data_IF_853727371871
#
_entry.id   IF_853727371871
#
_cell.length_a   1.000
_cell.length_b   1.000
_cell.length_c   1.000
_cell.angle_alpha   90.00
_cell.angle_beta   90.00
_cell.angle_gamma   90.00
#
_symmetry.space_group_name_H-M   'P 1'
#
loop_
_entity.id
_entity.type
_entity.pdbx_description
1 polymer ?
#
# COMPACT_ATOMS: atom_id res chain seq x y z
N UNK A 1 -36.53 -39.77 32.17
CA UNK A 1 -37.06 -38.52 31.63
C UNK A 1 -36.55 -37.19 32.79
N UNK A 2 -35.35 -36.38 32.00
CA UNK A 2 -35.41 -35.05 31.84
C UNK A 2 -33.98 -34.84 31.13
N UNK A 3 -34.25 -33.99 30.07
CA UNK A 3 -33.49 -33.49 29.24
C UNK A 3 -32.51 -32.49 29.47
N UNK A 4 -31.67 -32.38 29.95
CA UNK A 4 -30.27 -31.35 29.51
C UNK A 4 -30.66 -30.76 28.24
N UNK A 5 -30.85 -29.74 27.92
CA UNK A 5 -30.96 -28.67 27.31
C UNK A 5 -29.51 -28.26 26.42
N UNK A 6 -29.39 -28.43 25.11
CA UNK A 6 -28.23 -28.24 24.33
C UNK A 6 -27.80 -26.63 24.86
N UNK A 7 -26.79 -26.08 25.28
CA UNK A 7 -25.91 -24.35 25.49
C UNK A 7 -26.39 -24.02 24.28
N UNK A 8 -27.24 -22.99 24.07
CA UNK A 8 -27.25 -21.98 22.95
C UNK A 8 -26.14 -21.39 22.50
N UNK A 9 -25.56 -21.85 21.78
CA UNK A 9 -24.11 -20.98 20.81
C UNK A 9 -24.70 -20.50 20.26
N UNK A 10 -25.19 -18.77 20.34
CA UNK A 10 -25.52 -17.61 20.17
C UNK A 10 -23.77 -17.58 18.56
N UNK A 11 -24.19 -18.07 17.62
CA UNK A 11 -23.04 -17.86 16.90
C UNK A 11 -23.42 -16.17 16.36
N UNK A 12 -22.00 -16.18 16.20
CA UNK A 12 -21.96 -14.69 15.87
C UNK A 12 -22.86 -14.24 14.61
N UNK A 13 -23.87 -13.50 14.40
CA UNK A 13 -24.79 -13.24 13.40
C UNK A 13 -23.87 -12.72 12.26
N UNK A 14 -24.17 -13.29 11.21
CA UNK A 14 -23.29 -12.96 10.03
C UNK A 14 -23.38 -11.66 9.47
N UNK A 15 -22.32 -10.87 9.02
CA UNK A 15 -22.43 -9.09 8.60
C UNK A 15 -23.77 -9.67 7.57
N UNK A 16 -24.46 -9.20 7.44
CA UNK A 16 -25.67 -8.46 6.46
C UNK A 16 -24.45 -8.16 5.21
N UNK A 17 -25.27 -8.89 4.34
CA UNK A 17 -24.65 -8.78 2.65
C UNK A 17 -25.16 -7.47 2.51
N UNK A 18 -23.94 -6.81 1.47
CA UNK A 18 -23.91 -5.73 1.00
C UNK A 18 -25.06 -5.68 0.05
N UNK A 19 -26.18 -4.31 0.19
CA UNK A 19 -26.90 -4.37 -0.68
C UNK A 19 -25.99 -3.54 -2.20
N UNK A 20 -26.81 -4.09 -3.46
CA UNK A 20 -26.39 -3.63 -4.85
C UNK A 20 -26.04 -2.09 -4.73
N UNK A 21 -27.41 -1.41 -3.97
CA UNK A 21 -26.85 0.13 -3.97
C UNK A 21 -26.18 0.65 -3.04
N UNK A 22 -25.73 -0.39 -2.18
CA UNK A 22 -24.51 0.36 -1.51
C UNK A 22 -23.18 -0.30 -1.62
N UNK A 23 -22.77 -0.88 -2.64
CA UNK A 23 -21.90 -1.27 -3.43
C UNK A 23 -21.57 -0.33 -4.56
N UNK A 24 -22.66 -0.01 -5.13
CA UNK A 24 -22.71 0.85 -6.04
C UNK A 24 -22.37 2.76 -5.04
N UNK A 25 -22.48 3.14 -4.51
CA UNK A 25 -21.98 4.15 -3.70
C UNK A 25 -20.91 4.31 -3.18
N UNK A 26 -20.58 2.61 -2.63
CA UNK A 26 -18.75 2.58 -2.62
C UNK A 26 -18.01 3.21 -3.28
N UNK A 27 -18.24 2.22 -4.47
CA UNK A 27 -17.98 2.16 -6.06
C UNK A 27 -17.59 3.85 -6.56
N UNK A 28 -18.95 4.17 -6.33
CA UNK A 28 -18.34 6.32 -6.84
C UNK A 28 -17.44 6.61 -5.91
N UNK A 29 -17.77 6.56 -4.55
CA UNK A 29 -16.45 7.60 -3.58
C UNK A 29 -14.99 6.31 -4.32
N UNK A 30 -14.78 5.42 -4.50
CA UNK A 30 -13.43 4.95 -4.87
C UNK A 30 -12.97 5.59 -6.22
N UNK A 31 -14.22 5.54 -7.33
CA UNK A 31 -13.84 6.85 -8.47
C UNK A 31 -13.36 7.86 -8.26
N UNK A 32 -14.01 8.54 -7.59
CA UNK A 32 -13.90 10.05 -7.50
C UNK A 32 -12.33 10.12 -6.97
N UNK A 33 -12.16 9.25 -5.80
CA UNK A 33 -10.75 8.97 -4.89
C UNK A 33 -10.01 8.77 -6.24
N UNK A 34 -9.59 7.88 -6.80
CA UNK A 34 -8.80 7.52 -7.40
C UNK A 34 -8.63 8.61 -9.18
N UNK A 35 -9.94 8.90 -9.30
CA UNK A 35 -9.91 10.28 -10.42
C UNK A 35 -8.70 11.54 -9.54
N UNK A 36 -8.92 11.81 -8.64
CA UNK A 36 -8.10 13.04 -8.13
C UNK A 36 -6.79 12.66 -7.73
N UNK A 37 -6.32 11.27 -7.82
CA UNK A 37 -5.14 10.86 -7.57
C UNK A 37 -4.36 11.19 -8.74
N UNK A 38 -5.22 10.90 -9.96
CA UNK A 38 -4.74 10.71 -11.08
C UNK A 38 -5.01 11.88 -11.95
N UNK A 39 -5.65 12.77 -11.48
CA UNK A 39 -5.69 14.73 -11.84
C UNK A 39 -4.56 15.09 -10.96
N UNK A 40 -4.44 14.79 -9.90
CA UNK A 40 -2.90 15.43 -9.32
C UNK A 40 -1.65 15.29 -10.55
N UNK A 41 -1.57 14.01 -10.13
CA UNK A 41 0.09 13.45 -10.85
C UNK A 41 -0.09 13.55 -12.42
N UNK A 42 -1.25 13.71 -13.03
CA UNK A 42 -1.18 14.29 -14.57
C UNK A 42 -1.36 15.39 -14.89
N UNK A 43 -1.84 16.38 -13.28
CA UNK A 43 -1.14 17.84 -13.37
C UNK A 43 0.55 18.14 -13.37
N UNK A 44 0.78 17.61 -12.52
CA UNK A 44 2.51 17.32 -12.23
C UNK A 44 3.05 16.56 -13.25
N UNK A 45 2.43 16.30 -14.59
CA UNK A 45 3.12 15.39 -15.76
C UNK A 45 4.03 14.04 -14.89
N UNK A 46 3.44 13.16 -13.63
CA UNK A 46 4.06 12.42 -13.86
C UNK A 46 3.17 11.49 -14.06
N UNK A 47 3.86 10.04 -14.69
CA UNK A 47 2.63 9.23 -15.15
C UNK A 47 3.36 7.88 -14.41
N UNK A 48 3.87 7.63 -13.76
CA UNK A 48 4.01 6.33 -12.90
C UNK A 48 3.16 6.21 -11.82
N UNK A 49 1.59 6.19 -12.00
CA UNK A 49 0.81 6.02 -11.17
C UNK A 49 0.58 5.29 -10.03
N UNK A 50 1.04 3.69 -11.03
CA UNK A 50 1.47 2.58 -10.02
C UNK A 50 2.08 2.70 -8.34
N UNK A 51 2.88 3.37 -8.11
CA UNK A 51 3.48 3.18 -7.29
C UNK A 51 3.14 3.84 -6.34
N UNK A 52 2.06 5.01 -6.58
CA UNK A 52 1.10 5.12 -5.42
C UNK A 52 -0.11 4.55 -5.31
N UNK A 53 -0.46 3.83 -6.23
CA UNK A 53 -1.73 2.49 -6.55
C UNK A 53 -1.26 1.24 -5.30
N UNK A 54 -0.11 1.07 -5.79
CA UNK A 54 0.80 -0.14 -5.06
C UNK A 54 0.75 -0.17 -3.60
N UNK A 55 0.73 1.28 -2.90
CA UNK A 55 1.28 1.98 -1.94
C UNK A 55 -0.75 2.02 -1.00
N UNK A 56 -1.55 2.14 -1.53
CA UNK A 56 -3.04 2.25 -1.71
C UNK A 56 -3.48 0.56 -1.33
N UNK A 57 -3.08 0.14 -2.70
CA UNK A 57 -3.22 -1.33 -2.48
C UNK A 57 -3.23 -2.09 -0.96
N UNK A 58 -1.94 -1.88 -0.88
CA UNK A 58 -0.96 -2.42 0.57
C UNK A 58 -1.73 -2.36 1.92
N UNK A 59 -1.46 -1.22 2.09
CA UNK A 59 -1.91 0.00 2.97
C UNK A 59 -3.09 0.05 3.68
N UNK A 60 -4.34 0.60 2.29
CA UNK A 60 -5.94 0.15 2.93
C UNK A 60 -6.10 -1.23 2.40
N UNK A 61 -5.53 -1.95 1.59
CA UNK A 61 -6.76 -2.94 0.73
C UNK A 61 -6.07 -4.49 1.89
N UNK A 62 -4.91 -4.36 2.52
CA UNK A 62 -4.39 -5.41 3.12
C UNK A 62 -4.37 -4.87 4.47
N UNK A 63 -3.43 -3.89 4.80
CA UNK A 63 -3.30 -3.61 6.22
C UNK A 63 -4.81 -2.42 6.96
N UNK A 64 -5.75 -2.56 6.02
CA UNK A 64 -7.06 -2.34 6.59
C UNK A 64 -7.03 -0.77 6.80
N UNK A 65 -5.78 0.31 6.83
CA UNK A 65 -5.67 1.19 6.62
C UNK A 65 -5.24 0.85 8.32
N UNK A 66 -4.66 0.44 8.77
CA UNK A 66 -3.80 -0.02 10.17
C UNK A 66 -3.23 1.31 10.28
N UNK A 67 -3.12 2.15 11.36
CA UNK A 67 -2.72 3.59 11.73
C UNK A 67 -1.25 3.03 12.34
N UNK A 68 -0.96 1.53 12.99
CA UNK A 68 0.12 1.56 13.53
C UNK A 68 1.61 0.85 12.61
N UNK A 69 0.38 0.43 11.18
CA UNK A 69 1.25 -0.01 10.37
C UNK A 69 1.85 0.87 9.42
N UNK A 70 1.67 1.91 9.41
CA UNK A 70 1.45 2.99 8.32
C UNK A 70 2.71 3.48 8.27
N UNK A 71 3.36 3.40 8.80
CA UNK A 71 5.69 3.54 9.24
C UNK A 71 5.97 2.42 8.41
N UNK A 72 5.90 1.17 8.87
CA UNK A 72 6.02 0.61 7.87
C UNK A 72 5.79 0.25 6.56
N UNK A 73 4.68 0.47 6.26
CA UNK A 73 4.37 0.56 4.87
C UNK A 73 4.83 1.89 3.74
N UNK A 74 5.06 2.74 4.51
CA UNK A 74 6.18 3.73 3.87
C UNK A 74 7.31 3.57 3.74
N UNK A 75 8.06 3.09 4.93
CA UNK A 75 9.44 3.18 4.31
C UNK A 75 9.63 1.91 3.97
N UNK A 76 9.05 0.69 4.07
CA UNK A 76 8.54 -0.57 2.93
C UNK A 76 8.75 0.18 1.86
N UNK A 77 7.66 0.81 1.41
CA UNK A 77 7.57 1.07 0.15
C UNK A 77 8.95 1.90 -0.74
N UNK A 78 8.89 2.80 0.22
CA UNK A 78 10.47 3.60 -0.36
C UNK A 78 11.63 2.89 -0.56
N UNK A 79 12.14 1.71 0.37
CA UNK A 79 13.33 0.73 0.20
C UNK A 79 12.78 -0.12 -0.83
N UNK A 80 11.86 -1.09 -1.25
CA UNK A 80 11.51 -1.87 -1.91
C UNK A 80 11.54 -0.66 -3.77
N UNK A 81 11.03 0.30 -3.66
CA UNK A 81 11.71 0.91 -4.66
C UNK A 81 12.57 1.41 -5.13
N UNK A 82 13.30 1.85 -4.15
CA UNK A 82 15.22 2.17 -4.34
C UNK A 82 15.56 0.69 -5.01
N UNK A 83 15.51 -0.34 -4.36
CA UNK A 83 15.90 -1.78 -4.29
C UNK A 83 15.51 -2.08 -6.01
N UNK A 84 14.50 -1.75 -6.10
CA UNK A 84 14.22 -1.47 -8.05
C UNK A 84 14.66 -0.73 -8.66
N UNK A 85 14.67 0.26 -8.04
CA UNK A 85 15.86 1.62 -8.92
C UNK A 85 17.68 0.96 -9.08
N UNK A 86 17.97 0.16 -7.94
CA UNK A 86 19.11 -0.14 -7.88
C UNK A 86 19.56 -1.52 -9.06
N UNK A 87 18.11 -2.31 -9.26
CA UNK A 87 18.36 -2.97 -10.53
C UNK A 87 18.57 -2.05 -11.82
N UNK A 88 18.13 -1.34 -12.17
CA UNK A 88 18.05 -0.57 -13.11
C UNK A 88 19.52 0.15 -13.12
N UNK A 89 19.83 1.08 -12.24
CA UNK A 89 21.01 1.83 -12.03
C UNK A 89 22.55 1.16 -11.91
N UNK A 90 22.71 -0.30 -11.26
CA UNK A 90 23.94 -0.66 -11.21
C UNK A 90 24.41 -1.19 -12.66
N UNK A 91 23.57 -2.05 -13.58
CA UNK A 91 24.46 -2.55 -14.38
C UNK A 91 24.89 -1.02 -15.62
N UNK A 92 24.12 0.07 -15.21
CA UNK A 92 25.00 1.47 -15.95
C UNK A 92 26.32 1.85 -15.33
N UNK A 93 26.35 1.76 -14.01
CA UNK A 93 27.34 1.76 -13.20
C UNK A 93 28.90 0.69 -13.40
N UNK A 94 28.49 -0.47 -13.56
CA UNK A 94 28.95 -1.55 -13.10
C UNK A 94 29.41 -2.35 -14.44
N UNK A 95 28.43 -2.27 -15.58
CA UNK A 95 28.20 -3.11 -16.51
C UNK A 95 27.76 -5.05 -16.15
N UNK A 96 28.10 -5.75 -16.64
CA UNK A 96 27.63 -7.11 -16.38
C UNK A 96 27.28 -7.35 -14.74
N UNK A 97 28.71 -6.93 -13.69
CA UNK A 97 28.72 -6.97 -12.80
C UNK A 97 27.49 -6.30 -11.88
N UNK A 98 26.99 -4.97 -12.01
CA UNK A 98 25.87 -5.12 -11.69
C UNK A 98 24.43 -5.68 -11.09
N UNK A 99 24.47 -6.71 -12.14
CA UNK A 99 22.94 -7.80 -11.66
C UNK A 99 23.69 -8.44 -10.90
N UNK A 100 24.94 -8.96 -10.77
CA UNK A 100 25.87 -9.82 -9.62
C UNK A 100 25.70 -9.28 -8.25
N UNK A 101 25.81 -7.50 -7.94
CA UNK A 101 25.66 -6.98 -7.21
C UNK A 101 24.66 -6.96 -6.42
N UNK A 102 23.25 -6.69 -7.55
CA UNK A 102 21.93 -6.53 -7.04
C UNK A 102 21.66 -7.59 -6.71
N UNK A 103 21.90 -8.98 -7.24
CA UNK A 103 21.86 -10.20 -6.58
C UNK A 103 22.19 -10.00 -5.10
N UNK A 104 23.54 -9.96 -5.05
CA UNK A 104 24.45 -9.92 -3.36
C UNK A 104 23.15 -9.03 -2.18
N UNK A 105 23.22 -8.16 -3.03
CA UNK A 105 21.81 -6.93 -2.03
C UNK A 105 20.43 -8.06 -1.61
N UNK A 106 20.10 -8.40 -2.60
CA UNK A 106 18.82 -9.16 -1.85
C UNK A 106 18.52 -10.33 -1.51
N UNK A 107 19.99 -10.99 -1.70
CA UNK A 107 20.14 -12.22 -0.90
C UNK A 107 20.36 -11.58 0.76
N UNK A 108 21.05 -10.36 1.00
CA UNK A 108 21.17 -10.09 1.84
C UNK A 108 19.77 -9.38 2.78
N UNK A 109 19.04 -8.79 1.71
CA UNK A 109 17.88 -7.99 1.99
C UNK A 109 16.54 -9.46 3.10
N UNK A 110 16.68 -10.56 2.18
CA UNK A 110 16.21 -11.67 2.19
C UNK A 110 16.61 -12.28 3.26
N UNK A 111 17.43 -12.25 3.84
CA UNK A 111 18.17 -12.76 5.12
C UNK A 111 18.02 -11.73 6.45
N UNK A 112 17.98 -10.49 6.05
CA UNK A 112 17.18 -10.17 7.09
C UNK A 112 15.89 -9.97 7.67
N UNK A 113 15.29 -10.24 6.42
CA UNK A 113 13.95 -10.30 6.77
C UNK A 113 13.58 -11.77 6.97
N UNK A 114 14.28 -13.24 6.70
CA UNK A 114 14.18 -13.70 7.79
C UNK A 114 14.42 -14.12 8.75
N UNK A 115 15.74 -13.28 9.48
CA UNK A 115 15.74 -12.71 10.54
C UNK A 115 15.19 -12.34 11.38
N UNK A 116 14.24 -11.58 10.87
CA UNK A 116 13.52 -10.17 11.16
C UNK A 116 14.31 -8.96 11.97
N UNK A 117 15.58 -8.93 10.80
CA UNK A 117 16.17 -7.69 10.93
C UNK A 117 15.42 -6.12 10.45
N UNK A 118 15.58 -5.26 11.38
CA UNK A 118 14.85 -4.06 10.51
C UNK A 118 13.46 -4.02 10.25
N UNK A 119 12.54 -4.58 10.77
CA UNK A 119 11.04 -4.75 9.99
C UNK A 119 10.33 -3.69 9.93
N UNK A 120 11.03 -2.78 10.02
CA UNK A 120 10.12 -1.14 9.28
C UNK A 120 10.93 -1.01 8.20
N UNK A 121 11.80 -1.61 8.11
CA UNK A 121 12.59 -0.99 6.66
C UNK A 121 12.42 -2.57 5.51
N UNK A 122 12.34 -3.71 6.09
CA UNK A 122 12.56 -4.83 5.52
C UNK A 122 11.08 -5.71 6.20
N UNK A 123 10.11 -5.39 4.98
CA UNK A 123 8.72 -5.92 5.44
C UNK A 123 8.27 -6.20 3.80
N UNK A 124 6.57 -6.75 4.06
CA UNK A 124 6.55 -7.46 3.00
C UNK A 124 5.85 -6.48 2.03
N UNK A 125 6.17 -5.08 2.48
CA UNK A 125 5.75 -3.91 1.63
C UNK A 125 6.73 -3.81 1.01
N UNK A 126 8.32 -3.90 1.66
CA UNK A 126 9.24 -3.86 0.94
C UNK A 126 9.32 -4.91 -0.10
N UNK A 127 9.24 -5.81 -0.27
CA UNK A 127 9.00 -7.29 -1.09
C UNK A 127 8.23 -6.74 -2.41
N UNK A 128 6.77 -6.19 -2.08
CA UNK A 128 6.03 -6.29 -2.83
C UNK A 128 6.46 -4.67 -4.23
N UNK A 129 6.92 -3.97 -3.61
CA UNK A 129 7.75 -2.52 -4.35
C UNK A 129 8.71 -3.06 -5.17
N UNK A 130 9.25 -4.48 -4.57
CA UNK A 130 10.55 -4.81 -5.59
C UNK A 130 10.28 -5.30 -6.26
N UNK A 131 9.47 -6.49 -5.54
CA UNK A 131 8.56 -7.41 -6.88
C UNK A 131 8.15 -6.90 -7.85
N UNK A 132 7.12 -6.15 -8.08
CA UNK A 132 6.48 -5.12 -8.78
C UNK A 132 7.80 -4.41 -9.52
N UNK A 133 8.31 -3.25 -8.67
CA UNK A 133 9.14 -2.67 -10.26
C UNK A 133 10.58 -3.34 -10.80
N UNK A 134 10.59 -4.57 -10.19
CA UNK A 134 11.39 -5.16 -11.00
C UNK A 134 11.47 -6.47 -11.84
N UNK A 135 10.08 -6.48 -12.45
CA UNK A 135 9.16 -7.10 -13.42
C UNK A 135 10.15 -6.58 -14.62
N UNK A 136 10.41 -6.82 -15.81
CA UNK A 136 11.39 -6.67 -16.91
C UNK A 136 10.30 -5.59 -17.66
N UNK A 137 9.15 -5.88 -18.16
CA UNK A 137 8.20 -5.04 -18.27
C UNK A 137 7.92 -3.33 -17.69
N UNK A 138 8.10 -3.82 -16.35
CA UNK A 138 8.32 -2.18 -15.75
C UNK A 138 9.50 -1.46 -15.80
N UNK A 139 10.46 -2.46 -15.89
CA UNK A 139 12.19 -1.96 -15.79
C UNK A 139 12.40 -0.86 -16.72
N UNK A 140 11.40 -1.78 -18.63
CA UNK A 140 11.93 -1.02 -19.58
C UNK A 140 11.49 0.44 -20.11
N UNK A 141 10.44 0.42 -19.16
CA UNK A 141 9.80 2.02 -19.61
C UNK A 141 9.63 2.96 -18.23
N UNK A 142 10.27 2.34 -17.26
CA UNK A 142 9.76 3.20 -16.11
C UNK A 142 10.41 4.45 -16.07
N UNK A 143 10.03 5.63 -15.80
CA UNK A 143 10.56 7.05 -14.95
C UNK A 143 10.77 6.84 -13.11
N UNK A 144 11.85 6.37 -13.20
CA UNK A 144 12.15 6.03 -11.49
C UNK A 144 11.67 7.45 -10.56
N UNK A 145 12.24 8.52 -11.51
CA UNK A 145 12.28 10.13 -10.52
C UNK A 145 10.56 10.18 -11.09
N UNK A 146 9.77 9.83 -11.22
CA UNK A 146 8.50 10.03 -11.99
C UNK A 146 7.56 8.84 -10.55
N UNK A 147 7.91 7.64 -10.41
CA UNK A 147 7.79 6.59 -10.02
C UNK A 147 7.72 7.17 -8.19
N UNK A 148 8.81 7.62 -7.67
CA UNK A 148 9.23 8.42 -6.26
C UNK A 148 8.33 9.44 -6.33
N UNK A 149 7.99 10.70 -7.28
CA UNK A 149 7.42 11.80 -7.00
C UNK A 149 5.83 11.02 -6.65
N UNK A 150 5.16 10.42 -7.81
CA UNK A 150 3.44 9.51 -7.85
C UNK A 150 3.56 8.75 -5.78
N UNK A 151 4.91 8.26 -5.33
CA UNK A 151 4.59 7.65 -4.66
C UNK A 151 4.66 8.75 -3.03
N UNK A 152 5.33 10.10 -3.05
CA UNK A 152 5.28 10.56 -2.34
C UNK A 152 3.86 11.41 -2.34
N UNK A 153 3.10 11.82 -3.41
CA UNK A 153 1.89 12.23 -3.55
C UNK A 153 0.83 11.15 -3.07
N UNK A 154 1.18 9.97 -3.36
CA UNK A 154 0.20 9.19 -2.87
C UNK A 154 0.16 8.98 -1.22
N UNK A 155 1.29 9.27 -0.59
CA UNK A 155 1.60 9.30 0.96
C UNK A 155 0.80 10.50 1.46
N UNK A 156 0.94 11.46 0.81
CA UNK A 156 -0.13 12.65 0.76
C UNK A 156 -0.87 13.02 0.94
N UNK A 157 -1.86 12.45 -0.29
CA UNK A 157 -3.11 12.17 -0.64
C UNK A 157 -4.00 10.96 0.03
N UNK A 158 -3.29 9.82 0.29
CA UNK A 158 -4.11 8.93 0.76
C UNK A 158 -4.44 8.96 2.21
N UNK A 159 -2.78 9.07 2.78
CA UNK A 159 -2.83 9.56 4.53
C UNK A 159 -4.03 10.67 4.68
N UNK A 160 -3.59 11.75 3.61
CA UNK A 160 -4.30 13.24 4.17
C UNK A 160 -5.81 12.86 4.23
N UNK A 161 -6.23 12.14 3.09
CA UNK A 161 -7.89 11.59 2.80
C UNK A 161 -8.31 10.83 3.60
N UNK A 162 -7.78 9.74 3.99
CA UNK A 162 -8.39 8.94 5.47
C UNK A 162 -8.13 9.68 6.60
N UNK A 163 -7.09 10.67 7.13
CA UNK A 163 -7.19 11.87 8.14
C UNK A 163 -8.23 12.45 8.76
N UNK A 164 -8.37 13.11 6.89
CA UNK A 164 -9.67 13.96 7.45
C UNK A 164 -11.11 13.41 7.15
N UNK A 165 -11.25 12.27 6.76
CA UNK A 165 -12.59 11.35 6.48
C UNK A 165 -12.75 10.69 7.86
N UNK A 166 -11.85 10.41 8.37
CA UNK A 166 -12.02 9.78 9.96
C UNK A 166 -12.34 10.60 10.66
N UNK A 167 -11.83 12.14 10.92
CA UNK A 167 -12.08 13.48 11.70
C UNK A 167 -13.30 13.42 11.28
N UNK A 168 -14.17 14.17 10.41
CA UNK A 168 -14.87 14.13 9.78
C UNK A 168 -16.17 13.84 10.86
N UNK A 169 -16.35 12.00 10.11
CA UNK A 169 -16.84 10.90 11.14
C UNK A 169 -16.80 11.18 12.47
N UNK A 170 -15.83 11.30 13.42
CA UNK A 170 -15.66 11.35 14.74
C UNK A 170 -16.50 12.82 15.07
N UNK A 171 -16.55 13.86 14.52
CA UNK A 171 -16.94 15.09 14.38
C UNK A 171 -18.82 14.94 14.29
N UNK A 172 -19.24 14.23 13.40
CA UNK A 172 -20.65 14.04 13.37
C UNK A 172 -20.96 12.75 14.03
N UNK A 173 -20.30 11.86 15.07
CA UNK A 173 -20.63 11.05 15.72
C UNK A 173 -20.41 11.63 17.38
N UNK A 174 -19.78 13.08 17.54
CA UNK A 174 -20.24 13.65 18.46
C UNK A 174 -21.44 14.09 18.75
N UNK A 175 -22.46 13.96 19.67
CA UNK A 175 -23.93 14.12 19.73
C UNK A 175 -23.89 15.90 20.25
N UNK A 176 -24.65 16.63 19.10
CA UNK A 176 -24.87 18.03 19.38
C UNK A 176 -25.00 18.00 21.07
N UNK A 177 -24.24 18.83 21.98
CA UNK A 177 -24.22 18.88 23.52
C UNK A 177 -25.33 20.20 23.18
N UNK A 178 -26.65 19.83 23.24
CA UNK A 178 -27.55 20.93 23.78
C UNK A 178 -27.03 22.00 24.91
#
# INVERSE_FOLDING_TARGET
>A
MNASSPTDQTNPEAPLPMTPAKGLGVLLGIIVVVAGFIAINSALDVHEFWAGFLFLLYWAGIEHVAWDKLAACVVGSVVGLTLAWLLFALPGWFGEAGGFIFLGLILVVIYCQVMGWLPVAINLTTMLFLTAGTIPAVQEGVNFGDAFIALGLAFAYFIGLVWVGTRLMARKAAPQAA
#
